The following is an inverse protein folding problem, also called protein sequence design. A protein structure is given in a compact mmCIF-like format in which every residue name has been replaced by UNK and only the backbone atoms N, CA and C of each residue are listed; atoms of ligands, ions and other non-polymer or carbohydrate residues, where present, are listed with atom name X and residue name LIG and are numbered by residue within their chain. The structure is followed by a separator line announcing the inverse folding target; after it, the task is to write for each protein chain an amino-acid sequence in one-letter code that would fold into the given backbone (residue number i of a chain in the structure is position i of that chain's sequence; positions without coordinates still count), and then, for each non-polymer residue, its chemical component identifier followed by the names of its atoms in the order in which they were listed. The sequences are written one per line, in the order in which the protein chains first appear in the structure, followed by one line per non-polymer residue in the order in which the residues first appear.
data_IF_356316389564
#
_entry.id   IF_356316389564
#
_cell.length_a   1.000
_cell.length_b   1.000
_cell.length_c   1.000
_cell.angle_alpha   90.00
_cell.angle_beta   90.00
_cell.angle_gamma   90.00
#
_symmetry.space_group_name_H-M   'P 1'
#
loop_
_entity.id
_entity.type
_entity.pdbx_description
1 polymer ?
#
# COMPACT_ATOMS: atom_id res chain seq x y z
N UNK A 1 -1.55 -0.22 4.20
CA UNK A 1 -0.77 0.82 4.17
C UNK A 1 0.92 0.63 3.76
N UNK A 2 1.69 0.21 4.69
CA UNK A 2 3.12 -0.08 4.17
C UNK A 2 3.38 -0.81 2.85
N UNK A 3 2.54 -1.49 2.12
CA UNK A 3 2.45 -2.00 0.70
C UNK A 3 2.08 -0.95 -0.36
N UNK A 4 0.97 -0.62 -0.05
CA UNK A 4 0.36 0.92 -1.00
C UNK A 4 1.74 2.09 -1.01
N UNK A 5 2.19 2.23 0.05
CA UNK A 5 3.44 3.23 0.17
C UNK A 5 4.82 2.86 -0.92
N UNK A 6 5.27 1.18 -0.89
CA UNK A 6 6.51 0.87 -1.35
C UNK A 6 5.68 0.33 -3.06
N UNK A 7 4.89 0.10 -2.90
CA UNK A 7 3.75 0.30 -4.76
C UNK A 7 4.08 1.99 -5.32
N UNK A 8 3.55 2.84 -5.06
CA UNK A 8 3.44 3.98 -5.32
C UNK A 8 4.98 4.59 -5.22
N UNK A 9 5.82 4.28 -4.22
CA UNK A 9 7.23 5.00 -4.73
C UNK A 9 7.59 4.50 -5.27
N UNK A 10 7.43 2.93 -5.40
CA UNK A 10 8.79 2.38 -6.50
C UNK A 10 8.31 1.39 -7.39
N UNK A 11 6.92 0.40 -6.84
CA UNK A 11 6.36 -0.64 -8.50
C UNK A 11 5.85 0.22 -9.49
N UNK A 12 4.59 1.48 -9.02
CA UNK A 12 4.05 1.84 -10.13
C UNK A 12 4.70 2.50 -11.04
N UNK A 13 5.51 3.36 -10.52
CA UNK A 13 6.56 4.05 -11.26
C UNK A 13 7.99 3.18 -12.47
N UNK A 14 7.77 1.88 -12.27
CA UNK A 14 8.37 0.78 -13.01
C UNK A 14 7.44 0.15 -13.73
N UNK A 15 6.34 0.28 -12.95
CA UNK A 15 4.61 -0.49 -14.10
C UNK A 15 5.19 0.46 -15.43
N UNK A 16 4.56 1.80 -15.12
CA UNK A 16 4.78 3.42 -16.04
C UNK A 16 5.85 3.14 -17.32
N UNK A 17 7.09 3.04 -16.64
CA UNK A 17 8.11 3.07 -17.33
C UNK A 17 8.48 1.93 -18.08
N UNK A 18 8.14 0.68 -17.95
CA UNK A 18 8.81 -0.99 -18.30
C UNK A 18 7.15 -1.22 -19.28
N UNK A 19 6.39 -1.05 -18.50
CA UNK A 19 5.32 -2.20 -18.91
C UNK A 19 4.96 -1.59 -20.05
N UNK A 20 4.32 -2.31 -21.00
CA UNK A 20 3.00 -1.35 -22.32
C UNK A 20 1.82 -0.80 -21.73
N UNK A 21 1.22 0.01 -21.54
CA UNK A 21 0.00 0.48 -20.63
C UNK A 21 0.20 0.64 -19.62
N UNK A 22 1.39 0.89 -19.16
CA UNK A 22 1.54 0.72 -17.57
C UNK A 22 0.71 1.79 -17.11
N UNK A 23 0.45 3.03 -17.40
CA UNK A 23 -0.07 4.29 -17.11
C UNK A 23 -1.45 3.76 -16.66
N UNK A 24 -2.25 2.91 -17.22
CA UNK A 24 -3.27 2.03 -17.32
C UNK A 24 -3.55 1.67 -16.20
N UNK A 25 -2.69 0.18 -16.63
CA UNK A 25 -2.90 -0.31 -14.57
C UNK A 25 -1.96 0.43 -13.68
N UNK A 26 -1.21 1.65 -13.17
CA UNK A 26 -1.17 1.82 -12.49
C UNK A 26 -2.56 3.03 -11.37
N UNK A 27 -3.13 3.79 -12.98
CA UNK A 27 -4.59 4.46 -12.39
C UNK A 27 -5.42 3.58 -11.78
N UNK A 28 -5.93 1.73 -12.22
CA UNK A 28 -6.57 1.22 -11.77
C UNK A 28 -6.44 0.77 -10.51
N UNK A 29 -4.94 0.89 -10.16
CA UNK A 29 -4.85 -0.11 -9.00
C UNK A 29 -4.76 1.16 -7.72
N UNK A 30 -4.60 2.34 -8.28
CA UNK A 30 -4.59 3.70 -7.54
C UNK A 30 -6.01 3.65 -7.29
N UNK A 31 -7.33 3.52 -8.10
CA UNK A 31 -8.67 3.48 -7.71
C UNK A 31 -8.89 2.64 -6.58
N UNK A 32 -8.31 1.39 -6.78
CA UNK A 32 -8.47 -0.24 -5.85
C UNK A 32 -8.16 0.31 -4.94
N UNK A 33 -7.01 1.21 -4.31
CA UNK A 33 -6.27 1.74 -3.04
C UNK A 33 -7.36 2.77 -2.45
N UNK A 34 -7.99 3.32 -3.46
CA UNK A 34 -9.02 4.57 -2.75
C UNK A 34 -9.86 3.89 -2.25
N UNK A 35 -10.07 2.83 -2.53
CA UNK A 35 -11.40 2.08 -2.04
C UNK A 35 -11.27 1.37 -1.23
N UNK A 36 -10.26 0.74 -0.96
CA UNK A 36 -9.80 -0.02 0.02
C UNK A 36 -9.78 0.65 1.65
N UNK A 37 -9.02 2.16 1.27
CA UNK A 37 -8.85 3.28 1.91
C UNK A 37 -10.14 3.52 2.93
N UNK A 38 -11.15 3.92 1.97
CA UNK A 38 -12.68 3.77 1.80
C UNK A 38 -13.52 3.21 2.95
N UNK A 39 -13.23 2.04 2.32
CA UNK A 39 -13.98 0.21 3.42
C UNK A 39 -13.05 0.34 4.55
N UNK A 40 -12.00 0.70 4.69
CA UNK A 40 -11.08 0.68 5.83
C UNK A 40 -11.88 1.77 7.00
N UNK A 41 -11.98 2.78 6.38
CA UNK A 41 -12.67 4.18 7.16
C UNK A 41 -13.95 3.91 7.75
N UNK A 42 -14.67 3.29 7.06
CA UNK A 42 -16.36 3.10 6.91
C UNK A 42 -16.12 1.60 8.05
N UNK A 43 -14.80 0.74 8.29
CA UNK A 43 -14.86 0.01 9.72
C UNK A 43 -14.71 0.47 10.88
N UNK A 44 -13.80 1.40 10.61
CA UNK A 44 -12.77 2.22 11.65
C UNK A 44 -14.53 2.61 12.40
N UNK A 45 -14.71 3.30 11.63
CA UNK A 45 -16.30 3.86 12.55
C UNK A 45 -17.59 3.25 12.71
N UNK A 46 -17.21 1.89 12.28
CA UNK A 46 -18.84 0.75 12.54
C UNK A 46 -18.21 -0.06 13.48
N UNK A 47 -19.68 -0.21 14.28
CA UNK A 47 -19.97 -1.01 15.68
C UNK A 47 -19.42 -2.49 15.19
N UNK A 48 -18.43 -3.38 15.79
CA UNK A 48 -18.32 -4.82 14.73
C UNK A 48 -19.59 -5.79 15.57
N UNK A 49 -20.10 -5.35 16.06
CA UNK A 49 -21.81 -6.36 16.22
C UNK A 49 -22.70 -6.21 15.38
N UNK A 50 -22.50 -4.88 14.40
CA UNK A 50 -23.54 -4.96 13.67
C UNK A 50 -23.56 -5.56 12.77
N UNK A 51 -24.27 -5.86 11.80
CA UNK A 51 -24.54 -6.56 10.38
C UNK A 51 -23.74 -5.93 9.21
N UNK A 52 -23.59 -4.85 9.33
CA UNK A 52 -23.04 -3.86 8.33
C UNK A 52 -21.42 -3.97 8.35
N UNK A 53 -21.03 -4.32 9.72
CA UNK A 53 -19.79 -4.63 9.65
C UNK A 53 -19.52 -5.86 8.93
N UNK A 54 -20.09 -6.99 9.42
CA UNK A 54 -19.63 -8.10 8.59
C UNK A 54 -19.45 -7.63 7.02
N UNK A 55 -20.59 -7.12 6.15
CA UNK A 55 -20.63 -6.99 4.78
C UNK A 55 -19.70 -5.88 4.41
N UNK A 56 -18.84 -5.17 5.29
CA UNK A 56 -18.02 -4.15 4.63
C UNK A 56 -16.66 -4.55 4.70
N UNK A 57 -16.20 -5.72 5.97
CA UNK A 57 -15.08 -6.64 5.89
C UNK A 57 -15.09 -7.53 5.04
N UNK A 58 -16.15 -8.17 4.22
CA UNK A 58 -16.53 -9.05 2.92
C UNK A 58 -15.89 -8.11 1.96
N UNK A 59 -16.66 -7.07 1.84
CA UNK A 59 -15.75 -6.32 0.67
C UNK A 59 -14.35 -6.14 0.64
N UNK A 60 -14.45 -5.70 2.21
CA UNK A 60 -12.41 -5.43 2.44
C UNK A 60 -11.73 -6.74 1.67
N UNK A 61 -12.15 -7.67 2.05
CA UNK A 61 -11.50 -8.79 1.57
C UNK A 61 -11.53 -9.26 0.40
N UNK A 62 -12.71 -8.80 -0.52
CA UNK A 62 -12.47 -8.75 -2.07
C UNK A 62 -12.38 -8.03 -2.56
N UNK A 63 -11.91 -6.89 -2.55
CA UNK A 63 -11.11 -6.02 -2.82
C UNK A 63 -9.67 -6.11 -2.98
N UNK A 64 -9.33 -6.73 -1.34
CA UNK A 64 -7.38 -7.28 -1.27
C UNK A 64 -7.24 -8.12 -2.25
N UNK A 65 -8.01 -9.47 -1.72
CA UNK A 65 -7.86 -10.37 -3.10
C UNK A 65 -7.93 -9.70 -4.92
N UNK A 66 -9.03 -9.58 -5.00
CA UNK A 66 -8.78 -9.11 -6.37
C UNK A 66 -7.66 -8.34 -6.60
N UNK A 67 -6.95 -7.29 -5.95
CA UNK A 67 -6.02 -6.12 -6.29
C UNK A 67 -4.52 -7.23 -6.19
N UNK A 68 -4.80 -8.05 -5.42
CA UNK A 68 -3.49 -9.10 -4.71
C UNK A 68 -3.40 -9.97 -6.46
N UNK A 69 -4.73 -10.57 -6.57
CA UNK A 69 -4.75 -11.21 -7.97
C UNK A 69 -4.26 -10.80 -9.08
N UNK A 70 -4.30 -9.16 -9.36
CA UNK A 70 -3.76 -8.24 -10.62
C UNK A 70 -2.42 -8.38 -10.27
N UNK A 71 -2.22 -7.73 -9.50
CA UNK A 71 -0.28 -7.96 -9.09
C UNK A 71 0.43 -8.59 -9.35
N UNK A 72 -0.21 -9.76 -8.60
CA UNK A 72 0.33 -11.47 -8.51
C UNK A 72 0.51 -11.93 -9.96
N UNK A 73 -1.09 -12.11 -10.11
CA UNK A 73 -1.20 -12.91 -12.10
C UNK A 73 -0.79 -12.46 -13.38
N UNK A 74 -0.61 -11.07 -13.21
CA UNK A 74 -0.61 -10.08 -14.47
C UNK A 74 0.84 -8.95 -14.66
N UNK A 75 0.82 -8.51 -13.19
CA UNK A 75 1.31 -6.98 -13.09
C UNK A 75 3.02 -7.80 -12.52
N UNK A 76 3.48 -8.12 -11.97
CA UNK A 76 4.51 -8.85 -11.46
C UNK A 76 5.24 -9.62 -12.30
N UNK A 77 4.61 -10.45 -13.39
CA UNK A 77 4.73 -11.63 -14.80
C UNK A 77 5.16 -10.61 -15.70
N UNK A 78 4.48 -9.58 -16.13
CA UNK A 78 4.88 -8.84 -17.25
C UNK A 78 6.48 -7.82 -17.18
N UNK A 79 6.21 -7.77 -15.90
CA UNK A 79 7.79 -7.32 -15.16
C UNK A 79 8.68 -7.92 -15.37
N UNK A 80 8.55 -9.00 -14.77
CA UNK A 80 9.60 -10.10 -15.15
C UNK A 80 9.77 -10.40 -16.69
N UNK A 81 9.11 -10.16 -17.59
CA UNK A 81 9.24 -10.31 -19.05
C UNK A 81 10.27 -9.04 -20.00
N UNK A 82 9.25 -7.73 -19.27
CA UNK A 82 10.28 -6.58 -19.55
C UNK A 82 11.13 -6.01 -18.99
N UNK A 83 11.77 -6.35 -17.40
CA UNK A 83 12.34 -5.82 -16.79
C UNK A 83 13.59 -6.97 -16.55
N UNK A 84 15.63 -6.20 -16.62
CA UNK A 84 16.36 -7.28 -16.07
C UNK A 84 16.27 -7.63 -14.85
N UNK A 85 16.81 -8.68 -14.48
CA UNK A 85 16.76 -9.29 -13.56
C UNK A 85 17.39 -8.83 -12.29
N UNK A 86 18.74 -7.77 -12.61
CA UNK A 86 19.31 -6.67 -12.05
C UNK A 86 18.30 -5.77 -11.64
N UNK A 87 17.88 -5.07 -12.52
CA UNK A 87 16.23 -4.37 -12.61
C UNK A 87 15.28 -5.03 -11.03
N UNK A 88 15.59 -6.03 -11.39
CA UNK A 88 14.36 -6.65 -10.87
C UNK A 88 14.55 -7.01 -9.09
N UNK A 89 16.04 -7.31 -9.20
CA UNK A 89 16.56 -7.58 -7.72
C UNK A 89 16.90 -5.78 -6.94
N UNK A 90 17.27 -4.96 -7.55
CA UNK A 90 16.78 -4.18 -6.94
C UNK A 90 15.70 -3.04 -6.92
N UNK A 91 14.76 -3.39 -7.62
CA UNK A 91 13.17 -3.04 -7.50
C UNK A 91 12.88 -3.86 -5.91
N UNK A 92 13.43 -4.76 -6.22
CA UNK A 92 12.88 -5.87 -4.58
C UNK A 92 13.53 -4.81 -3.67
N UNK A 93 15.04 -4.60 -3.34
CA UNK A 93 15.52 -4.09 -2.40
C UNK A 93 14.68 -2.81 -1.79
N UNK A 94 14.48 -1.57 -3.00
CA UNK A 94 13.91 -0.22 -2.72
C UNK A 94 12.28 -0.76 -1.87
N UNK A 95 11.42 -1.32 -2.42
CA UNK A 95 10.29 -1.98 -1.74
C UNK A 95 10.27 -2.78 -0.44
N UNK A 96 11.47 -3.42 -0.04
CA UNK A 96 11.75 -3.27 1.52
C UNK A 96 12.35 -2.65 2.19
N UNK A 97 12.99 -1.52 1.52
CA UNK A 97 13.67 -0.28 2.15
C UNK A 97 12.31 -0.07 2.51
N UNK A 98 10.83 0.49 1.62
CA UNK A 98 10.31 1.50 1.54
C UNK A 98 9.24 0.53 3.05
N UNK A 99 8.80 -0.64 2.90
CA UNK A 99 8.02 -1.05 4.09
C UNK A 99 8.76 -0.75 5.46
N UNK A 100 10.30 -0.64 6.14
CA UNK A 100 10.38 -0.55 7.11
C UNK A 100 10.35 0.85 6.94
N UNK A 101 10.27 1.65 6.48
CA UNK A 101 10.21 3.07 6.08
C UNK A 101 8.96 3.75 7.29
N UNK A 102 7.91 3.39 6.24
CA UNK A 102 6.14 3.74 6.38
C UNK A 102 5.77 3.18 7.57
N UNK A 103 4.93 4.13 8.35
CA UNK A 103 4.27 3.49 9.21
C UNK A 103 3.20 2.92 9.53
N UNK A 104 3.20 2.25 10.70
CA UNK A 104 2.52 0.83 11.05
C UNK A 104 0.87 1.44 10.65
N UNK A 105 0.16 2.67 11.20
CA UNK A 105 -0.38 3.22 10.84
C UNK A 105 -1.24 4.03 10.33
N UNK A 106 -2.67 4.03 9.55
CA UNK A 106 -3.24 5.36 9.06
C UNK A 106 -2.88 6.69 9.87
N UNK A 107 -2.64 7.80 9.57
CA UNK A 107 -3.01 8.98 10.10
C UNK A 107 -4.13 9.67 8.87
N UNK A 108 -5.31 10.11 9.56
CA UNK A 108 -5.56 11.07 8.64
C UNK A 108 -5.08 12.33 8.10
N UNK A 109 -4.03 12.71 8.24
CA UNK A 109 -3.61 13.39 7.41
C UNK A 109 -2.09 13.78 6.92
N UNK A 110 -1.65 12.11 6.54
CA UNK A 110 -0.66 11.65 5.50
C UNK A 110 -1.23 11.93 4.28
N UNK A 111 -0.96 12.37 3.40
CA UNK A 111 -1.63 12.82 1.97
C UNK A 111 -1.04 11.55 1.21
N UNK A 112 -1.55 11.23 0.23
CA UNK A 112 -1.17 10.03 -0.61
C UNK A 112 -0.28 10.66 -2.03
N UNK A 113 0.70 12.17 -1.97
CA UNK A 113 1.49 12.22 -2.93
C UNK A 113 3.07 12.14 -2.51
N UNK A 114 3.82 11.18 -3.25
CA UNK A 114 5.27 10.85 -3.28
C UNK A 114 6.59 12.03 -2.63
N UNK A 115 5.82 13.16 -2.64
CA UNK A 115 6.81 14.25 -1.49
C UNK A 115 6.56 14.13 -0.53
N UNK A 116 5.31 14.15 0.33
CA UNK A 116 4.77 13.55 1.34
C UNK A 116 5.90 12.67 2.12
N UNK A 117 6.13 11.42 1.48
CA UNK A 117 6.76 10.40 1.87
C UNK A 117 8.09 10.56 1.68
N UNK A 118 8.62 11.67 1.10
CA UNK A 118 10.30 11.64 1.31
C UNK A 118 10.62 12.56 1.90
N UNK A 119 9.72 13.51 2.97
CA UNK A 119 9.82 14.97 3.47
C UNK A 119 9.29 14.96 5.04
N UNK A 120 8.28 13.96 5.06
CA UNK A 120 7.74 14.12 6.48
C UNK A 120 7.30 12.61 6.71
N UNK A 121 7.42 11.90 6.29
CA UNK A 121 7.09 10.45 6.44
C UNK A 121 8.03 9.66 7.63
N UNK A 122 9.11 10.04 7.76
CA UNK A 122 10.28 9.64 8.77
C UNK A 122 10.35 10.12 9.79
N UNK A 123 9.81 11.24 10.07
CA UNK A 123 9.15 12.04 11.40
C UNK A 123 8.15 11.60 11.95
N UNK A 124 6.88 11.12 11.24
CA UNK A 124 6.04 10.78 11.89
C UNK A 124 5.88 9.30 12.19
N UNK A 125 6.43 8.54 11.43
CA UNK A 125 6.87 7.03 12.02
C UNK A 125 8.13 6.76 12.96
N UNK A 126 8.50 7.75 13.53
CA UNK A 126 8.98 7.79 14.40
C UNK A 126 8.53 7.94 16.15
N UNK A 127 7.40 9.01 15.62
CA UNK A 127 6.54 9.30 16.99
C UNK A 127 5.49 8.60 17.20
N UNK A 128 5.19 7.62 16.23
CA UNK A 128 4.28 6.34 16.45
C UNK A 128 5.02 5.65 17.15
N UNK A 129 6.05 5.18 17.17
CA UNK A 129 6.93 3.94 17.28
C UNK A 129 7.41 4.20 18.93
N UNK A 130 7.25 5.79 19.16
CA UNK A 130 7.73 5.93 20.61
C UNK A 130 6.16 6.05 21.45
N UNK A 131 5.11 6.61 20.64
CA UNK A 131 3.73 6.34 21.44
C UNK A 131 3.53 4.42 21.85
N UNK A 132 3.55 3.80 20.62
CA UNK A 132 3.45 2.68 20.85
C UNK A 132 4.17 1.62 21.68
N UNK A 133 5.35 2.11 22.28
CA UNK A 133 6.40 1.53 22.95
C UNK A 133 5.96 2.09 24.45
N UNK A 134 5.73 3.31 24.74
CA UNK A 134 5.35 4.32 25.97
C UNK A 134 3.58 3.47 26.47
N UNK A 135 2.85 3.19 25.59
CA UNK A 135 1.63 2.30 25.30
C UNK A 135 1.45 0.91 25.74
N UNK A 136 2.69 0.08 25.42
CA UNK A 136 3.29 -1.17 25.60
C UNK A 136 1.94 -2.03 24.92
N UNK A 137 2.02 -1.30 23.66
CA UNK A 137 1.24 -1.78 22.34
C UNK A 137 2.36 -2.72 21.54
N UNK A 138 2.42 -4.01 21.28
CA UNK A 138 3.37 -5.03 20.66
C UNK A 138 2.65 -4.74 19.14
N UNK A 139 3.88 -4.24 18.31
CA UNK A 139 3.66 -4.56 16.66
C UNK A 139 4.22 -5.67 16.25
N UNK A 140 3.35 -6.44 15.59
CA UNK A 140 3.69 -8.27 15.07
C UNK A 140 4.26 -7.61 13.34
#
# INVERSE_FOLDING_TARGET
MRHAVAEEMYVYPAIEKYIPNGTEEVEHDKQEHDEIVQVMKQLEDCNAVAPVFMAQLEKLKGLLSHHADDEESQQFPKMRTHMSGDQLIELGEKVEQAKTLASTHPHPSAPHSELFHKSVGASVGMVDRLSDKLTGRKTK
#
